data_IF_749661382368
#
_entry.id   IF_749661382368
#
_cell.length_a   1.000
_cell.length_b   1.000
_cell.length_c   1.000
_cell.angle_alpha   90.00
_cell.angle_beta   90.00
_cell.angle_gamma   90.00
#
_symmetry.space_group_name_H-M   'P 1'
#
loop_
_entity.id
_entity.type
_entity.pdbx_description
1 polymer ?
#
# COMPACT_ATOMS: atom_id res chain seq x y z
N UNK A 1 11.43 -14.55 29.79
CA UNK A 1 10.95 -14.12 27.97
C UNK A 1 9.90 -13.99 28.20
N UNK A 2 8.72 -14.38 28.67
CA UNK A 2 7.03 -13.89 28.13
C UNK A 2 6.93 -12.03 28.27
N UNK A 3 7.52 -10.85 28.90
CA UNK A 3 7.66 -9.52 28.80
C UNK A 3 7.56 -9.24 27.51
N UNK A 4 8.58 -9.55 26.92
CA UNK A 4 9.23 -9.42 25.77
C UNK A 4 8.14 -9.43 24.37
N UNK A 5 7.41 -10.52 24.54
CA UNK A 5 6.41 -10.70 23.91
C UNK A 5 5.26 -10.77 23.46
N UNK A 6 4.77 -9.82 24.96
CA UNK A 6 3.83 -9.08 25.00
C UNK A 6 3.87 -8.01 24.74
N UNK A 7 5.22 -7.02 24.75
CA UNK A 7 5.24 -5.77 24.32
C UNK A 7 5.46 -5.48 22.99
N UNK A 8 6.38 -6.96 22.25
CA UNK A 8 6.11 -6.53 21.09
C UNK A 8 4.50 -6.91 20.00
N UNK A 9 4.04 -7.43 21.11
CA UNK A 9 2.44 -7.80 20.39
C UNK A 9 1.53 -6.28 20.64
N UNK A 10 1.60 -5.59 22.03
CA UNK A 10 1.02 -4.77 21.89
C UNK A 10 1.71 -3.20 21.09
N UNK A 11 2.98 -3.53 20.90
CA UNK A 11 3.38 -2.44 20.06
C UNK A 11 2.86 -2.76 18.61
N UNK A 12 2.65 -3.88 18.13
CA UNK A 12 1.80 -3.96 16.36
C UNK A 12 0.40 -3.83 16.74
N UNK A 13 -0.42 -4.13 17.86
CA UNK A 13 -1.64 -3.95 18.17
C UNK A 13 -1.61 -2.63 17.73
N UNK A 14 -1.00 -1.76 18.42
CA UNK A 14 -1.39 0.11 18.54
C UNK A 14 -1.37 0.21 16.93
N UNK A 15 0.08 -0.34 16.33
CA UNK A 15 0.21 -0.09 14.76
C UNK A 15 -1.25 -0.19 14.21
N UNK A 16 -1.86 -1.68 14.05
CA UNK A 16 -3.14 -1.88 13.47
C UNK A 16 -4.53 -0.47 13.52
N UNK A 17 -4.46 -1.03 15.19
CA UNK A 17 -5.78 -0.03 15.24
C UNK A 17 -5.51 1.14 15.27
N UNK A 18 -4.26 2.43 15.28
CA UNK A 18 -3.85 3.72 14.95
C UNK A 18 -3.92 3.96 13.51
N UNK A 19 -3.99 2.98 12.38
CA UNK A 19 -3.90 2.87 11.22
C UNK A 19 -5.17 2.58 11.08
N UNK A 20 -6.42 2.16 11.13
CA UNK A 20 -7.35 1.25 11.60
C UNK A 20 -7.04 0.10 9.94
N UNK A 21 -5.81 -0.41 10.52
CA UNK A 21 -5.39 -1.48 9.71
C UNK A 21 -5.29 -1.23 8.44
N UNK A 22 -4.59 -0.02 7.76
CA UNK A 22 -4.23 0.39 6.89
C UNK A 22 -5.52 0.76 5.82
N UNK A 23 -7.14 0.59 6.04
CA UNK A 23 -8.07 0.81 5.37
C UNK A 23 -8.34 1.62 4.52
N UNK A 24 -7.50 3.46 4.86
CA UNK A 24 -8.08 4.46 4.16
C UNK A 24 -7.04 4.31 2.89
N UNK A 25 -6.05 3.76 2.76
CA UNK A 25 -5.40 3.61 2.15
C UNK A 25 -5.22 2.72 0.98
N UNK A 26 -5.74 1.17 1.49
CA UNK A 26 -6.17 0.25 1.06
C UNK A 26 -7.57 0.49 -0.28
N UNK A 27 -8.53 1.18 0.49
CA UNK A 27 -9.64 1.89 -0.14
C UNK A 27 -9.43 3.35 -1.49
N UNK A 28 -8.39 4.06 -0.95
CA UNK A 28 -7.77 4.93 -2.13
C UNK A 28 -7.59 4.32 -3.09
N UNK A 29 -6.44 3.50 -2.72
CA UNK A 29 -5.06 3.16 -3.55
C UNK A 29 -6.13 1.73 -4.92
N UNK A 30 -7.06 1.12 -3.85
CA UNK A 30 -7.98 0.30 -4.86
C UNK A 30 -8.65 0.75 -5.75
N UNK A 31 -9.64 2.00 -5.03
CA UNK A 31 -10.43 2.84 -5.93
C UNK A 31 -9.92 2.94 -7.30
N UNK A 32 -8.60 3.81 -7.42
CA UNK A 32 -7.69 4.01 -8.08
C UNK A 32 -7.21 3.22 -9.35
N UNK A 33 -6.99 2.03 -8.92
CA UNK A 33 -6.33 0.72 -9.61
C UNK A 33 -7.50 0.32 -10.14
N UNK A 34 -8.82 0.50 -9.49
CA UNK A 34 -10.21 0.47 -10.42
C UNK A 34 -10.70 1.16 -11.65
N UNK A 35 -10.52 2.38 -11.12
CA UNK A 35 -10.76 3.64 -12.17
C UNK A 35 -9.67 3.20 -13.34
N UNK A 36 -8.65 2.97 -12.98
CA UNK A 36 -7.21 3.04 -13.95
C UNK A 36 -7.38 1.96 -14.91
N UNK A 37 -8.19 0.62 -14.35
CA UNK A 37 -8.76 -0.21 -15.21
C UNK A 37 -9.46 -0.32 -15.84
N UNK A 38 -10.62 0.09 -16.04
CA UNK A 38 -12.00 0.55 -16.54
C UNK A 38 -11.49 1.43 -17.55
N UNK A 39 -10.44 2.55 -17.53
CA UNK A 39 -9.54 3.65 -18.42
C UNK A 39 -8.52 2.80 -19.72
N UNK A 40 -8.25 1.71 -18.77
CA UNK A 40 -7.78 0.73 -20.06
C UNK A 40 -8.31 0.23 -21.07
N UNK A 41 -9.64 0.31 -20.85
CA UNK A 41 -10.31 -0.31 -21.95
C UNK A 41 -10.94 0.82 -23.22
N UNK A 42 -10.59 2.25 -23.03
CA UNK A 42 -10.66 3.07 -23.49
C UNK A 42 -9.59 3.92 -23.60
N UNK A 43 -8.68 3.68 -23.33
CA UNK A 43 -7.46 4.45 -23.99
C UNK A 43 -5.66 3.39 -24.35
N UNK A 44 -4.85 4.51 -25.22
CA UNK A 44 -4.07 3.57 -25.46
C UNK A 44 -3.19 2.86 -24.40
N UNK A 45 -2.06 1.82 -24.58
CA UNK A 45 -1.83 1.80 -23.60
C UNK A 45 -0.65 1.85 -22.75
N UNK A 46 0.09 2.85 -23.09
CA UNK A 46 0.82 3.75 -23.16
C UNK A 46 0.49 4.96 -21.97
N UNK A 47 -0.81 5.38 -22.22
CA UNK A 47 -1.59 6.16 -21.65
C UNK A 47 -1.75 5.80 -20.05
N UNK A 48 -2.57 4.27 -20.19
CA UNK A 48 -2.87 3.43 -19.38
C UNK A 48 -1.84 3.21 -18.30
N UNK A 49 -0.86 2.66 -18.85
CA UNK A 49 0.34 2.27 -18.11
C UNK A 49 1.14 3.69 -17.16
N UNK A 50 1.20 4.69 -17.57
CA UNK A 50 1.24 5.89 -17.27
C UNK A 50 0.17 6.18 -15.83
N UNK A 51 -0.81 6.08 -16.18
CA UNK A 51 -1.96 6.28 -15.07
C UNK A 51 -1.54 5.53 -13.91
N UNK A 52 -1.61 4.22 -13.91
CA UNK A 52 -1.49 3.27 -13.55
C UNK A 52 -0.36 3.62 -12.53
N UNK A 53 0.92 3.93 -13.29
CA UNK A 53 2.22 4.20 -12.02
C UNK A 53 2.07 5.29 -11.29
N UNK A 54 1.23 6.42 -11.86
CA UNK A 54 1.09 7.49 -10.80
C UNK A 54 -0.04 7.60 -10.32
N UNK A 55 -0.46 7.06 -10.12
CA UNK A 55 -1.98 6.81 -9.63
C UNK A 55 -2.08 7.45 -8.16
N UNK A 56 -0.90 7.08 -7.88
CA UNK A 56 -0.27 7.01 -6.04
C UNK A 56 -0.06 8.94 -5.61
N UNK A 57 0.41 9.45 -6.91
CA UNK A 57 -0.15 10.69 -6.61
C UNK A 57 -1.32 11.30 -6.42
N UNK A 58 -2.08 10.27 -6.73
CA UNK A 58 -3.55 10.92 -6.33
C UNK A 58 -4.06 9.96 -5.04
N UNK A 59 -3.79 9.14 -5.40
CA UNK A 59 -4.17 8.06 -4.09
C UNK A 59 -3.73 8.60 -2.36
N UNK A 60 -2.44 8.97 -2.53
CA UNK A 60 -1.68 9.12 -1.17
C UNK A 60 -2.31 10.35 -0.36
N UNK A 61 -2.36 11.76 -1.10
CA UNK A 61 -3.24 12.62 -0.24
C UNK A 61 -4.78 12.62 0.03
N UNK A 62 -5.69 11.84 -0.66
CA UNK A 62 -6.86 11.65 -0.24
C UNK A 62 -6.42 10.36 0.80
N UNK A 63 -5.62 9.06 0.37
CA UNK A 63 -5.84 8.34 1.66
C UNK A 63 -5.69 9.15 3.23
N UNK A 64 -4.44 9.77 3.54
CA UNK A 64 -3.82 10.82 3.95
C UNK A 64 -4.79 11.70 4.51
N UNK A 65 -6.05 12.25 3.68
CA UNK A 65 -6.80 13.10 4.48
C UNK A 65 -8.25 12.42 4.76
N UNK A 66 -8.37 11.20 4.28
CA UNK A 66 -9.36 9.79 4.89
C UNK A 66 -9.23 9.76 6.34
N UNK A 67 -7.51 9.14 6.36
CA UNK A 67 -7.11 9.25 7.92
C UNK A 67 -7.32 10.42 8.59
N UNK A 68 -6.83 11.03 8.65
CA UNK A 68 -7.37 12.46 9.37
C UNK A 68 -8.84 12.42 9.63
N UNK A 69 -9.71 12.57 8.95
CA UNK A 69 -11.36 12.30 9.17
C UNK A 69 -11.28 11.34 9.71
N UNK A 70 -11.17 9.77 9.57
CA UNK A 70 -11.56 8.81 10.90
C UNK A 70 -10.29 9.35 12.06
N UNK A 71 -9.54 10.05 12.39
CA UNK A 71 -9.12 10.59 13.42
C UNK A 71 -7.84 8.83 14.27
N UNK A 72 -7.59 8.13 12.65
CA UNK A 72 -6.39 7.39 12.53
C UNK A 72 -5.05 7.86 11.93
N UNK A 73 -4.42 7.27 12.15
CA UNK A 73 -2.47 8.11 11.81
C UNK A 73 -2.20 8.83 12.65
N UNK A 74 -2.14 8.86 14.24
CA UNK A 74 -1.40 8.92 15.31
C UNK A 74 -0.98 7.49 15.81
N UNK A 75 0.25 7.09 15.31
CA UNK A 75 0.79 6.26 16.21
C UNK A 75 1.88 6.53 17.38
N UNK A 76 2.13 6.14 18.76
CA UNK A 76 3.37 7.11 19.63
C UNK A 76 4.34 7.29 18.61
N UNK A 77 5.06 8.02 19.59
CA UNK A 77 6.35 8.37 18.82
C UNK A 77 7.62 7.41 19.79
N UNK A 78 6.98 6.64 20.32
CA UNK A 78 7.56 5.60 21.61
C UNK A 78 6.99 4.58 20.95
N UNK A 79 6.43 4.00 20.11
CA UNK A 79 6.29 2.48 19.37
C UNK A 79 7.60 2.29 18.35
N UNK A 80 8.18 1.37 19.24
CA UNK A 80 9.25 0.80 18.51
C UNK A 80 9.13 0.50 16.90
N UNK A 81 8.12 0.34 16.15
CA UNK A 81 7.42 -0.24 14.88
C UNK A 81 7.46 0.94 14.00
N UNK A 82 7.18 2.02 14.84
CA UNK A 82 6.95 3.58 14.14
C UNK A 82 8.13 4.04 12.92
N UNK A 83 9.96 3.70 12.72
CA UNK A 83 10.50 3.57 12.37
C UNK A 83 10.48 2.75 10.78
N UNK A 84 9.82 1.00 11.10
CA UNK A 84 9.98 0.23 10.42
C UNK A 84 8.16 0.67 9.77
N UNK A 85 7.45 1.10 9.81
CA UNK A 85 5.91 0.83 9.37
C UNK A 85 6.01 2.11 8.17
N UNK A 86 6.97 3.39 8.43
CA UNK A 86 7.64 4.35 7.64
C UNK A 86 8.35 3.86 6.22
N UNK A 87 9.29 3.04 6.96
CA UNK A 87 10.45 2.94 5.87
C UNK A 87 9.44 1.36 4.80
N UNK A 88 8.87 1.07 5.67
CA UNK A 88 7.42 0.01 4.57
C UNK A 88 6.68 1.02 3.88
N UNK A 89 6.30 2.38 4.01
CA UNK A 89 5.63 2.98 3.43
C UNK A 89 6.61 3.62 2.23
N UNK A 90 8.24 4.07 2.62
CA UNK A 90 8.85 4.48 1.66
C UNK A 90 9.16 3.23 0.31
N UNK A 91 8.75 2.04 0.74
CA UNK A 91 9.55 1.28 0.08
C UNK A 91 9.16 0.75 -1.31
N UNK A 92 7.78 1.41 -1.55
CA UNK A 92 6.82 1.21 -2.55
C UNK A 92 7.14 2.33 -3.73
N UNK A 93 7.69 3.14 -2.99
CA UNK A 93 8.44 4.48 -3.63
C UNK A 93 9.51 4.27 -5.01
N UNK A 94 10.84 2.97 -4.26
CA UNK A 94 11.26 2.49 -5.35
C UNK A 94 11.46 2.01 -6.15
N UNK A 95 10.12 1.56 -6.46
CA UNK A 95 9.43 0.56 -7.77
C UNK A 95 9.64 1.39 -8.92
N UNK A 96 9.46 2.74 -8.57
CA UNK A 96 9.39 3.76 -9.69
C UNK A 96 10.56 3.14 -10.75
N UNK A 97 11.52 2.98 -10.59
CA UNK A 97 12.76 3.13 -12.02
C UNK A 97 12.30 2.26 -12.02
N UNK A 98 12.34 0.80 -11.32
CA UNK A 98 11.44 -0.63 -12.59
C UNK A 98 10.34 -0.41 -13.35
N UNK A 99 9.28 0.13 -12.75
CA UNK A 99 8.50 0.24 -14.05
C UNK A 99 8.96 1.05 -14.98
N UNK A 100 9.85 2.36 -14.68
CA UNK A 100 9.65 3.18 -15.80
C UNK A 100 10.68 2.32 -16.90
N UNK A 101 11.74 1.41 -16.60
CA UNK A 101 12.47 0.40 -17.53
C UNK A 101 11.41 -0.30 -18.25
N UNK A 102 10.38 -1.49 -17.09
CA UNK A 102 9.21 -1.84 -17.85
C UNK A 102 8.79 -0.94 -18.98
N UNK A 103 8.04 0.07 -18.63
CA UNK A 103 7.55 0.91 -19.47
C UNK A 103 8.22 1.35 -20.88
N UNK A 104 9.69 1.63 -20.91
CA UNK A 104 10.42 1.70 -21.90
C UNK A 104 10.48 0.44 -23.17
N UNK A 105 10.01 -1.11 -22.32
CA UNK A 105 10.22 -2.07 -23.09
C UNK A 105 9.21 -2.20 -23.32
N UNK A 106 8.03 -2.26 -23.00
CA UNK A 106 6.65 -2.78 -23.27
C UNK A 106 5.43 -2.40 -22.07
N UNK A 107 5.19 -0.88 -22.53
CA UNK A 107 3.77 -0.28 -21.25
C UNK A 107 2.97 -1.31 -20.97
N UNK A 108 1.85 -2.25 -21.79
CA UNK A 108 1.71 -2.89 -21.59
C UNK A 108 1.48 -4.27 -20.71
N UNK A 109 3.38 -4.57 -20.06
CA UNK A 109 3.86 -5.06 -19.24
C UNK A 109 3.51 -4.77 -17.83
N UNK A 110 2.93 -3.53 -17.34
CA UNK A 110 2.72 -2.53 -16.50
C UNK A 110 1.89 -3.54 -15.64
N UNK A 111 0.40 -3.48 -15.83
CA UNK A 111 -0.58 -3.72 -14.77
C UNK A 111 -0.06 -5.22 -14.21
N UNK A 112 0.21 -5.89 -15.15
CA UNK A 112 1.10 -7.31 -14.36
C UNK A 112 2.21 -7.28 -13.48
N UNK A 113 3.32 -6.76 -13.84
CA UNK A 113 3.83 -6.14 -12.84
C UNK A 113 3.75 -5.47 -11.71
N UNK A 114 2.79 -4.09 -11.76
CA UNK A 114 2.51 -3.46 -10.92
C UNK A 114 1.71 -4.44 -9.82
N UNK A 115 0.73 -5.58 -10.47
CA UNK A 115 -0.14 -6.34 -9.45
C UNK A 115 0.72 -7.39 -8.63
N UNK A 116 2.16 -8.10 -9.09
CA UNK A 116 3.02 -8.48 -8.52
C UNK A 116 3.74 -7.77 -7.75
N UNK A 117 4.45 -6.31 -7.83
CA UNK A 117 5.33 -5.53 -6.88
C UNK A 117 3.94 -4.87 -5.27
N UNK A 118 2.77 -4.74 -5.94
CA UNK A 118 1.36 -5.15 -4.98
C UNK A 118 1.38 -5.56 -4.41
N UNK A 119 1.14 -7.21 -4.73
CA UNK A 119 1.80 -8.57 -3.89
C UNK A 119 2.50 -8.50 -2.54
N UNK A 120 3.89 -8.39 -3.28
CA UNK A 120 4.98 -8.17 -2.58
C UNK A 120 5.09 -6.98 -1.73
N UNK A 121 4.59 -6.11 -1.68
CA UNK A 121 4.00 -4.94 -0.98
C UNK A 121 3.01 -4.95 0.41
N UNK A 122 2.33 -5.52 -0.20
CA UNK A 122 0.92 -5.60 0.76
C UNK A 122 1.54 -6.80 1.97
N UNK A 123 2.56 -7.94 1.54
CA UNK A 123 2.58 -8.92 2.74
C UNK A 123 2.90 -8.21 4.11
N UNK A 124 4.10 -7.44 3.52
CA UNK A 124 4.54 -6.90 5.35
C UNK A 124 3.26 -6.23 5.57
N UNK A 125 2.84 -5.57 5.06
CA UNK A 125 1.38 -5.02 5.49
C UNK A 125 0.18 -6.15 6.03
N UNK A 126 0.44 -7.01 5.40
CA UNK A 126 -0.70 -8.31 5.91
C UNK A 126 -0.02 -8.63 7.46
N UNK A 127 1.30 -9.03 7.54
CA UNK A 127 1.89 -9.38 8.74
C UNK A 127 1.73 -8.00 9.65
N UNK A 128 1.83 -6.55 9.66
CA UNK A 128 1.95 -5.49 10.51
C UNK A 128 0.37 -5.40 10.98
N UNK A 129 -0.52 -5.32 10.22
CA UNK A 129 -1.83 -5.05 10.93
C UNK A 129 -3.06 -6.12 11.42
N UNK A 130 -2.22 -7.23 10.84
CA UNK A 130 -2.89 -9.02 11.30
C UNK A 130 -4.61 -8.61 11.02
N UNK A 131 -5.19 -7.91 9.81
CA UNK A 131 -7.05 -7.91 9.67
C UNK A 131 -6.51 -8.89 8.68
N UNK A 132 -8.48 -9.50 9.17
CA UNK A 132 -8.82 -10.45 7.80
C UNK A 132 -8.21 -10.30 6.39
N UNK A 133 -8.82 -8.84 6.31
CA UNK A 133 -8.98 -8.12 4.80
C UNK A 133 -7.55 -8.41 4.04
N UNK A 134 -6.11 -8.33 4.89
CA UNK A 134 -4.87 -9.14 3.91
C UNK A 134 -4.95 -10.24 3.78
N UNK A 135 -5.50 -10.96 4.56
CA UNK A 135 -5.80 -12.69 4.39
C UNK A 135 -5.91 -13.38 3.17
N UNK A 136 -7.45 -12.09 2.74
CA UNK A 136 -7.75 -12.72 1.45
C UNK A 136 -7.22 -12.41 0.24
N UNK A 137 -5.85 -11.55 0.13
CA UNK A 137 -4.93 -10.62 -0.86
C UNK A 137 -3.70 -11.98 -0.56
N UNK A 138 -3.82 -12.78 0.27
CA UNK A 138 -2.72 -14.15 0.17
C UNK A 138 -3.27 -14.73 -1.34
N UNK A 139 -2.44 -14.63 -2.40
CA UNK A 139 -2.51 -15.45 -3.14
C UNK A 139 -2.03 -16.99 -2.83
N UNK A 140 -3.03 -17.79 -2.88
CA UNK A 140 -2.71 -19.31 -2.48
C UNK A 140 -1.83 -19.87 -3.71
#
# INVERSE_FOLDING_TARGET
MNHTFNDFTHARDEVSVSSAGGAPFLICYGTTFIITGILAFFLPHETSALIAMFQGGVALPIALWLERRMRTGRMSAHNPLQNLSAQMAISQALAIPFLIVVYNVNPGQIPVVMAGLGGVHFLPYAWLHRTRIYSILKVS
#
